data_IF_544178368202
#
_entry.id   IF_544178368202
#
_cell.length_a   1.000
_cell.length_b   1.000
_cell.length_c   1.000
_cell.angle_alpha   90.00
_cell.angle_beta   90.00
_cell.angle_gamma   90.00
#
_symmetry.space_group_name_H-M   'P 1'
#
loop_
_entity.id
_entity.type
_entity.pdbx_description
1 polymer ?
#
# COMPACT_ATOMS: atom_id res chain seq x y z
N UNK A 1 26.75 -15.51 -18.54
CA UNK A 1 25.91 -14.67 -18.94
C UNK A 1 24.18 -14.82 -19.06
N UNK A 2 23.91 -15.57 -20.12
CA UNK A 2 22.47 -16.03 -19.56
C UNK A 2 21.29 -16.18 -18.92
N UNK A 3 21.98 -16.58 -17.76
CA UNK A 3 21.48 -17.21 -16.53
C UNK A 3 20.93 -15.87 -16.00
N UNK A 4 21.71 -14.69 -15.90
CA UNK A 4 21.42 -13.26 -15.56
C UNK A 4 20.84 -12.54 -16.11
N UNK A 5 20.35 -12.75 -17.22
CA UNK A 5 19.24 -12.05 -18.16
C UNK A 5 17.93 -12.60 -17.99
N UNK A 6 18.08 -14.33 -17.74
CA UNK A 6 16.55 -14.66 -17.31
C UNK A 6 16.14 -14.30 -16.07
N UNK A 7 16.59 -14.21 -14.87
CA UNK A 7 16.14 -13.83 -14.02
C UNK A 7 15.93 -11.92 -13.66
N UNK A 8 16.69 -11.26 -14.56
CA UNK A 8 16.20 -9.96 -14.85
C UNK A 8 15.00 -9.97 -15.64
N UNK A 9 14.76 -10.81 -16.79
CA UNK A 9 13.51 -10.88 -16.97
C UNK A 9 11.88 -11.36 -16.43
N UNK A 10 12.55 -11.65 -15.56
CA UNK A 10 11.75 -12.73 -14.52
C UNK A 10 10.88 -11.98 -13.87
N UNK A 11 12.41 -11.16 -12.98
CA UNK A 11 11.92 -9.93 -12.08
C UNK A 11 11.27 -8.76 -12.32
N UNK A 12 11.68 -8.65 -14.03
CA UNK A 12 11.08 -7.79 -14.37
C UNK A 12 9.10 -7.94 -14.76
N UNK A 13 9.28 -9.06 -15.24
CA UNK A 13 7.86 -9.39 -15.28
C UNK A 13 7.28 -9.97 -14.33
N UNK A 14 7.76 -10.29 -13.12
CA UNK A 14 6.68 -10.26 -11.83
C UNK A 14 6.52 -8.98 -11.63
N UNK A 15 7.46 -7.97 -11.31
CA UNK A 15 7.15 -6.67 -11.04
C UNK A 15 5.70 -5.55 -11.77
N UNK A 16 6.11 -6.04 -13.36
CA UNK A 16 4.89 -5.98 -14.19
C UNK A 16 3.84 -6.44 -14.10
N UNK A 17 3.58 -7.77 -13.49
CA UNK A 17 2.54 -8.06 -13.20
C UNK A 17 1.70 -7.84 -11.68
N UNK A 18 2.49 -7.30 -10.76
CA UNK A 18 2.32 -7.02 -9.32
C UNK A 18 1.66 -5.48 -9.66
N UNK A 19 2.69 -4.70 -10.65
CA UNK A 19 2.17 -3.25 -10.82
C UNK A 19 0.79 -3.43 -11.84
N UNK A 20 0.52 -4.50 -12.39
CA UNK A 20 -0.92 -4.23 -13.64
C UNK A 20 -2.30 -4.62 -12.41
N UNK A 21 -1.48 -5.76 -11.72
CA UNK A 21 -2.92 -6.51 -10.82
C UNK A 21 -3.09 -5.10 -9.66
N UNK A 22 -2.03 -4.55 -9.24
CA UNK A 22 -2.20 -3.59 -8.23
C UNK A 22 -3.04 -1.92 -9.15
N UNK A 23 -2.44 -1.72 -10.08
CA UNK A 23 -3.30 -0.73 -10.73
C UNK A 23 -5.15 -1.20 -11.10
N UNK A 24 -5.04 -2.15 -12.05
CA UNK A 24 -6.55 -2.87 -12.10
C UNK A 24 -7.16 -2.97 -10.97
N UNK A 25 -6.70 -3.13 -9.60
CA UNK A 25 -7.73 -3.21 -8.21
C UNK A 25 -8.15 -2.02 -8.11
N UNK A 26 -6.60 -1.11 -7.85
CA UNK A 26 -6.84 0.41 -7.39
C UNK A 26 -8.22 1.06 -8.55
N UNK A 27 -8.29 0.90 -9.68
CA UNK A 27 -9.08 1.47 -10.56
C UNK A 27 -10.69 0.60 -10.64
N UNK A 28 -10.36 -0.64 -10.41
CA UNK A 28 -11.75 -1.16 -10.30
C UNK A 28 -12.84 -1.09 -8.95
N UNK A 29 -12.01 -0.52 -7.53
CA UNK A 29 -12.56 0.05 -6.56
C UNK A 29 -12.74 1.62 -6.52
N UNK A 30 -12.37 2.10 -7.36
CA UNK A 30 -12.31 3.38 -7.86
C UNK A 30 -11.91 4.29 -6.77
N UNK A 31 -10.60 3.96 -6.21
CA UNK A 31 -9.70 4.54 -5.39
C UNK A 31 -9.38 5.95 -5.50
N UNK A 32 -9.93 6.85 -4.11
CA UNK A 32 -9.22 7.85 -4.49
C UNK A 32 -8.18 8.75 -4.37
N UNK A 33 -7.40 9.60 -4.36
CA UNK A 33 -6.35 10.54 -3.90
C UNK A 33 -5.95 10.29 -2.81
N UNK A 34 -6.86 10.38 -1.60
CA UNK A 34 -7.09 10.54 -0.08
C UNK A 34 -6.56 9.29 0.77
N UNK A 35 -7.46 8.10 -0.27
CA UNK A 35 -7.18 6.45 0.22
C UNK A 35 -5.64 6.49 -0.01
N UNK A 36 -5.46 6.55 -1.40
CA UNK A 36 -4.21 6.59 -1.92
C UNK A 36 -2.80 7.26 -1.35
N UNK A 37 -3.00 8.40 -0.92
CA UNK A 37 -2.22 9.14 0.25
C UNK A 37 -1.88 8.63 1.31
N UNK A 38 -3.33 7.77 1.96
CA UNK A 38 -3.24 7.39 3.51
C UNK A 38 -2.68 6.25 3.23
N UNK A 39 -2.29 5.40 2.00
CA UNK A 39 -1.88 3.98 1.75
C UNK A 39 -0.16 3.66 1.78
N UNK A 40 -0.38 5.41 1.26
CA UNK A 40 1.26 5.49 1.29
C UNK A 40 1.76 5.93 2.19
N UNK A 41 1.07 6.86 2.89
CA UNK A 41 1.82 7.60 4.69
C UNK A 41 1.63 6.24 4.91
N UNK A 42 0.84 4.92 5.24
CA UNK A 42 1.26 3.98 5.94
C UNK A 42 2.43 3.04 5.80
N UNK A 43 2.65 3.11 4.66
CA UNK A 43 3.72 2.34 4.03
C UNK A 43 4.71 3.20 4.47
N UNK A 44 5.19 4.70 4.14
CA UNK A 44 6.07 5.63 4.48
C UNK A 44 6.31 5.39 6.42
N UNK A 45 5.22 5.27 7.30
CA UNK A 45 5.32 5.26 8.57
C UNK A 45 6.12 3.81 8.80
N UNK A 46 6.77 3.44 8.13
CA UNK A 46 7.28 2.01 8.58
C UNK A 46 8.25 1.92 9.61
N UNK A 47 8.05 1.17 11.71
CA UNK A 47 8.69 1.19 12.41
C UNK A 47 9.77 0.39 12.56
N UNK A 48 9.60 -0.94 11.73
CA UNK A 48 10.63 -1.22 11.49
C UNK A 48 11.49 -1.25 10.27
N UNK A 49 11.87 0.09 9.94
CA UNK A 49 12.46 0.69 8.75
C UNK A 49 14.36 0.56 9.68
N UNK A 50 15.09 -0.04 8.94
CA UNK A 50 16.67 0.50 9.63
C UNK A 50 16.95 1.56 9.84
N UNK A 51 17.72 1.55 11.33
CA UNK A 51 18.22 2.98 11.23
C UNK A 51 16.93 4.12 11.92
N UNK A 52 16.15 3.55 12.16
CA UNK A 52 15.20 4.71 13.30
C UNK A 52 15.63 4.66 14.19
N UNK A 53 15.21 5.99 14.92
CA UNK A 53 15.72 5.98 16.21
C UNK A 53 14.24 6.25 16.76
N UNK A 54 13.18 6.72 16.35
CA UNK A 54 11.99 7.04 16.48
C UNK A 54 10.45 6.14 16.71
N UNK A 55 10.83 4.97 16.85
CA UNK A 55 10.35 3.72 16.22
C UNK A 55 8.73 4.01 16.96
N UNK A 56 8.96 4.29 18.09
CA UNK A 56 7.78 4.88 18.30
C UNK A 56 6.40 5.63 18.39
N UNK A 57 7.36 6.96 17.81
CA UNK A 57 6.70 8.18 17.40
C UNK A 57 6.17 7.63 15.85
N UNK A 58 6.62 6.49 15.00
CA UNK A 58 6.74 6.44 14.02
C UNK A 58 5.07 5.16 13.63
N UNK A 59 5.15 5.10 15.23
CA UNK A 59 3.71 3.63 15.20
C UNK A 59 2.78 4.64 15.55
N UNK A 60 2.97 5.60 16.50
CA UNK A 60 1.62 6.54 16.56
C UNK A 60 1.18 6.61 15.27
N UNK A 61 2.00 7.44 14.77
CA UNK A 61 1.77 8.39 13.02
C UNK A 61 0.86 7.29 12.52
N UNK A 62 1.64 6.05 12.67
CA UNK A 62 0.51 5.09 11.32
C UNK A 62 -0.57 4.72 12.23
N UNK A 63 -0.67 4.71 13.33
CA UNK A 63 -2.09 4.30 13.61
C UNK A 63 -2.95 5.60 13.50
N UNK A 64 -2.62 6.40 13.23
CA UNK A 64 -3.07 7.62 13.81
C UNK A 64 -3.81 7.56 11.98
N UNK A 65 -3.14 7.40 11.07
CA UNK A 65 -3.25 7.04 9.79
C UNK A 65 -4.44 5.80 9.29
N UNK A 66 -3.74 5.37 10.14
CA UNK A 66 -4.96 3.70 10.03
C UNK A 66 -6.46 4.35 10.71
N UNK A 67 -6.79 5.07 11.78
CA UNK A 67 -8.12 5.79 12.28
C UNK A 67 -8.58 6.05 11.10
N UNK A 68 -7.88 7.73 10.63
CA UNK A 68 -8.35 8.65 9.83
C UNK A 68 -8.83 7.88 8.77
N UNK A 69 -8.32 6.91 7.77
CA UNK A 69 -8.42 6.34 6.95
C UNK A 69 -9.81 5.53 7.04
N UNK A 70 -10.07 4.72 8.12
CA UNK A 70 -11.36 4.07 8.47
C UNK A 70 -12.03 4.78 8.46
N UNK A 71 -12.23 6.15 9.03
CA UNK A 71 -13.48 6.89 9.12
C UNK A 71 -13.72 7.63 8.23
N UNK A 72 -12.48 7.83 6.92
CA UNK A 72 -12.93 8.84 5.88
C UNK A 72 -13.40 7.28 5.36
N UNK A 73 -13.17 6.49 4.97
CA UNK A 73 -13.98 5.62 4.30
C UNK A 73 -15.01 5.02 5.06
N UNK A 74 -15.49 5.07 6.16
CA UNK A 74 -17.03 5.25 6.76
C UNK A 74 -18.07 5.97 6.18
N UNK A 75 -17.33 7.49 6.57
CA UNK A 75 -17.87 8.67 6.38
C UNK A 75 -18.17 8.98 4.92
N UNK A 76 -17.43 8.36 3.91
CA UNK A 76 -17.36 9.10 2.26
C UNK A 76 -18.30 7.70 1.26
N UNK A 77 -18.04 6.71 1.86
CA UNK A 77 -18.37 5.62 1.38
C UNK A 77 -19.23 4.50 2.16
N UNK A 78 -20.42 4.94 2.82
CA UNK A 78 -21.31 4.31 3.85
C UNK A 78 -21.67 2.69 3.45
N UNK A 79 -22.13 2.82 2.01
CA UNK A 79 -22.68 1.56 1.91
C UNK A 79 -21.44 0.59 1.04
N UNK A 80 -20.13 0.66 1.66
CA UNK A 80 -19.27 -0.06 1.17
C UNK A 80 -18.41 -0.71 2.34
N UNK A 81 -19.28 -1.21 3.44
CA UNK A 81 -18.49 -1.30 4.94
C UNK A 81 -17.44 -1.96 4.73
N UNK A 82 -16.81 -2.66 4.00
CA UNK A 82 -15.63 -3.46 3.42
C UNK A 82 -14.31 -2.85 3.36
N UNK A 83 -14.69 -1.53 2.93
CA UNK A 83 -13.58 -0.66 2.00
C UNK A 83 -12.29 -0.52 2.67
N UNK A 84 -12.30 0.09 3.58
CA UNK A 84 -11.05 0.13 4.86
C UNK A 84 -10.05 -0.95 4.58
N UNK A 85 -11.19 -2.85 4.91
CA UNK A 85 -10.28 -3.94 4.75
C UNK A 85 -9.49 -4.18 3.36
N UNK A 86 -10.64 -3.89 2.41
CA UNK A 86 -10.23 -3.77 0.77
C UNK A 86 -8.75 -3.31 0.52
N UNK A 87 -8.82 -1.72 1.13
CA UNK A 87 -7.69 -0.99 0.77
C UNK A 87 -6.57 -1.36 1.63
N UNK A 88 -6.68 -1.83 2.88
CA UNK A 88 -5.35 -2.71 3.59
C UNK A 88 -4.69 -3.32 2.92
N UNK A 89 -5.58 -4.80 2.02
CA UNK A 89 -5.25 -5.65 1.29
C UNK A 89 -4.26 -5.45 -0.30
N UNK A 90 -3.72 -3.62 0.08
CA UNK A 90 -3.16 -3.04 -1.40
C UNK A 90 -1.79 -3.04 -0.73
N UNK A 91 -1.39 -2.78 0.73
CA UNK A 91 -0.49 -2.32 1.53
C UNK A 91 0.83 -3.92 0.55
N UNK A 92 0.64 -4.97 1.17
CA UNK A 92 1.57 -6.07 0.63
C UNK A 92 1.94 -5.94 -0.94
N UNK A 93 1.26 -5.58 -1.83
CA UNK A 93 1.62 -4.73 -3.57
C UNK A 93 2.22 -3.71 -3.53
N UNK A 94 1.74 -2.49 -2.86
CA UNK A 94 2.28 -1.51 -2.67
C UNK A 94 4.01 -1.42 -1.74
N UNK A 95 4.28 -2.36 -0.40
CA UNK A 95 5.44 -2.59 -0.64
C UNK A 95 6.42 -3.61 -1.63
N UNK A 96 5.66 -3.98 -2.60
CA UNK A 96 6.79 -4.83 -3.52
C UNK A 96 7.22 -3.88 -4.41
N UNK A 97 6.49 -2.59 -4.76
CA UNK A 97 7.13 -1.54 -5.74
C UNK A 97 7.95 -0.62 -5.07
N UNK A 98 8.20 -0.19 -3.84
CA UNK A 98 9.04 0.76 -3.47
C UNK A 98 10.24 -0.14 -2.64
#
# INVERSE_FOLDING_TARGET
MAVQDGILLATGLHVHRVLTELVSKMREMKMDKTELGALKAIVLFNPDAKNVSCSTEIEQLREKVYGTLEEYSRTKYPDEPGRFAKLLLRLPALRSIG
#
